data_IF_632490828997
#
_entry.id   IF_632490828997
#
_cell.length_a   1.000
_cell.length_b   1.000
_cell.length_c   1.000
_cell.angle_alpha   90.00
_cell.angle_beta   90.00
_cell.angle_gamma   90.00
#
_symmetry.space_group_name_H-M   'P 1'
#
loop_
_entity.id
_entity.type
_entity.pdbx_description
1 polymer ?
#
# COMPACT_ATOMS: atom_id res chain seq x y z
N UNK A 1 47.43 -37.06 0.35
CA UNK A 1 46.40 -37.74 1.02
C UNK A 1 45.19 -37.10 0.73
N UNK A 2 44.14 -37.69 0.27
CA UNK A 2 43.17 -37.05 0.80
C UNK A 2 42.33 -35.86 0.10
N UNK A 3 41.66 -35.55 -0.70
CA UNK A 3 40.65 -35.09 -1.30
C UNK A 3 39.71 -34.72 -0.58
N UNK A 4 38.98 -33.44 -0.99
CA UNK A 4 37.59 -33.58 -0.46
C UNK A 4 36.50 -31.94 -1.73
N UNK A 5 36.31 -32.81 -2.37
CA UNK A 5 35.11 -32.08 -3.45
C UNK A 5 33.96 -31.82 -2.51
N UNK A 6 33.72 -30.60 -2.33
CA UNK A 6 32.57 -30.31 -1.66
C UNK A 6 31.50 -30.15 -2.74
N UNK A 7 30.76 -31.64 -2.76
CA UNK A 7 29.60 -31.65 -4.09
C UNK A 7 28.46 -30.71 -3.36
N UNK A 8 27.74 -29.75 -3.90
CA UNK A 8 26.56 -29.34 -3.49
C UNK A 8 25.39 -29.81 -4.45
N UNK A 9 24.51 -30.77 -3.32
CA UNK A 9 23.75 -31.55 -4.31
C UNK A 9 22.39 -30.15 -4.25
N UNK A 10 22.00 -29.67 -5.25
CA UNK A 10 21.02 -29.42 -5.70
C UNK A 10 20.09 -30.24 -5.64
N UNK A 11 19.01 -30.06 -4.91
CA UNK A 11 17.50 -31.03 -4.87
C UNK A 11 16.51 -30.22 -5.95
N UNK A 12 16.37 -31.13 -7.01
CA UNK A 12 15.29 -30.37 -7.99
C UNK A 12 14.23 -30.41 -7.02
N UNK A 13 13.37 -29.40 -6.69
CA UNK A 13 11.75 -29.33 -6.20
C UNK A 13 10.84 -29.23 -7.41
N UNK A 14 10.91 -30.69 -8.04
CA UNK A 14 9.76 -31.24 -8.70
C UNK A 14 8.52 -31.76 -8.09
N UNK A 15 7.61 -31.05 -7.07
CA UNK A 15 6.11 -31.05 -6.76
C UNK A 15 5.04 -31.48 -8.30
N UNK A 16 5.30 -32.34 -8.51
CA UNK A 16 4.06 -32.32 -9.50
C UNK A 16 2.77 -32.58 -9.15
N UNK A 17 1.91 -31.85 -10.30
CA UNK A 17 0.56 -32.52 -10.64
C UNK A 17 -0.40 -32.29 -9.02
N UNK A 18 -1.80 -31.15 -9.27
CA UNK A 18 -3.08 -31.84 -9.34
C UNK A 18 -4.01 -30.94 -9.33
N UNK A 19 -4.81 -30.85 -10.34
CA UNK A 19 -6.16 -30.59 -11.06
C UNK A 19 -6.36 -28.95 -10.24
N UNK A 20 -6.54 -27.86 -11.10
CA UNK A 20 -7.28 -26.47 -10.92
C UNK A 20 -8.29 -26.67 -11.96
N UNK A 21 -9.28 -27.87 -10.89
CA UNK A 21 -10.81 -27.06 -11.14
C UNK A 21 -11.57 -25.94 -11.10
N UNK A 22 -12.63 -25.31 -11.50
CA UNK A 22 -12.78 -23.79 -11.45
C UNK A 22 -13.53 -24.04 -10.25
N UNK A 23 -13.76 -23.05 -9.46
CA UNK A 23 -14.57 -22.90 -7.98
C UNK A 23 -16.66 -22.50 -8.95
N UNK A 24 -17.48 -22.82 -9.18
CA UNK A 24 -18.59 -22.56 -9.28
C UNK A 24 -19.12 -21.06 -8.01
N UNK A 25 -18.93 -20.33 -8.59
CA UNK A 25 -19.59 -19.04 -7.19
C UNK A 25 -20.99 -19.35 -7.39
N UNK A 26 -21.54 -20.00 -6.05
CA UNK A 26 -23.16 -20.15 -5.78
C UNK A 26 -23.19 -18.45 -5.14
N UNK A 27 -24.59 -18.10 -5.77
CA UNK A 27 -24.62 -16.90 -5.23
C UNK A 27 -25.83 -17.32 -4.17
N UNK A 28 -24.83 -17.51 -3.01
CA UNK A 28 -25.79 -17.75 -1.97
C UNK A 28 -26.12 -16.64 -0.78
N UNK A 29 -26.65 -15.75 -0.58
CA UNK A 29 -27.18 -14.57 0.17
C UNK A 29 -26.92 -15.48 1.76
N UNK A 30 -25.65 -15.52 1.85
CA UNK A 30 -25.28 -16.16 3.50
C UNK A 30 -25.67 -15.26 4.65
N UNK A 31 -26.61 -16.01 5.34
CA UNK A 31 -27.31 -14.99 6.51
C UNK A 31 -26.20 -14.28 7.39
N UNK A 32 -26.16 -12.90 7.38
CA UNK A 32 -25.71 -11.97 8.53
C UNK A 32 -25.30 -12.36 9.46
N UNK A 33 -23.99 -12.59 9.72
CA UNK A 33 -23.79 -13.77 10.90
C UNK A 33 -23.20 -15.00 10.89
N UNK A 34 -23.55 -15.99 9.85
CA UNK A 34 -22.67 -16.99 9.72
C UNK A 34 -21.08 -16.50 9.37
N UNK A 35 -20.37 -17.12 10.19
CA UNK A 35 -19.10 -16.44 10.42
C UNK A 35 -18.13 -18.24 9.87
N UNK A 36 -18.76 -18.37 8.78
CA UNK A 36 -17.97 -19.39 7.72
C UNK A 36 -17.27 -19.32 6.40
N UNK A 37 -17.91 -17.89 5.82
CA UNK A 37 -17.61 -17.66 4.89
C UNK A 37 -17.48 -16.34 4.35
N UNK A 38 -16.93 -15.12 5.06
CA UNK A 38 -16.11 -14.07 4.41
C UNK A 38 -15.03 -13.64 5.16
N UNK A 39 -14.27 -14.35 5.77
CA UNK A 39 -13.07 -14.17 6.44
C UNK A 39 -12.41 -14.23 8.00
N UNK A 40 -13.59 -14.57 8.68
CA UNK A 40 -13.25 -14.93 9.66
C UNK A 40 -13.40 -16.64 10.27
N UNK A 41 -13.27 -17.44 10.65
CA UNK A 41 -13.20 -18.79 11.07
C UNK A 41 -14.68 -18.69 12.35
N UNK A 42 -15.45 -19.92 12.63
CA UNK A 42 -16.67 -19.79 13.42
C UNK A 42 -16.71 -19.08 14.95
N UNK A 43 -17.26 -17.89 14.96
CA UNK A 43 -16.69 -16.85 15.86
C UNK A 43 -17.09 -18.00 17.42
N UNK A 44 -16.43 -18.74 17.64
CA UNK A 44 -17.19 -19.71 18.93
C UNK A 44 -18.57 -19.74 19.18
N UNK A 45 -18.44 -20.37 20.14
CA UNK A 45 -19.72 -21.21 20.49
C UNK A 45 -21.22 -20.22 21.10
N UNK A 46 -20.86 -19.81 21.12
CA UNK A 46 -21.81 -18.45 21.22
C UNK A 46 -22.19 -17.61 20.54
N UNK A 47 -21.38 -17.51 19.52
CA UNK A 47 -22.25 -17.05 17.67
C UNK A 47 -22.05 -17.47 17.11
N UNK A 48 -22.18 -19.07 17.40
CA UNK A 48 -22.29 -19.97 16.69
C UNK A 48 -24.07 -20.29 17.28
N UNK A 49 -23.97 -20.42 18.05
CA UNK A 49 -25.30 -20.67 19.27
C UNK A 49 -26.74 -20.08 18.66
N UNK A 50 -26.29 -18.40 17.87
CA UNK A 50 -26.75 -17.88 17.35
C UNK A 50 -28.25 -17.10 18.14
N UNK A 51 -27.74 -16.68 19.47
CA UNK A 51 -28.84 -16.42 20.90
C UNK A 51 -29.06 -14.93 21.17
N UNK A 52 -29.84 -14.56 21.82
CA UNK A 52 -29.73 -12.82 22.00
C UNK A 52 -28.33 -12.37 22.29
N UNK A 53 -27.31 -12.82 23.16
CA UNK A 53 -26.14 -12.15 23.40
C UNK A 53 -25.57 -12.19 22.33
N UNK A 54 -24.94 -13.81 21.40
CA UNK A 54 -24.56 -13.48 19.92
C UNK A 54 -24.88 -12.81 19.52
N UNK A 55 -26.06 -12.26 19.60
CA UNK A 55 -26.79 -11.14 18.17
C UNK A 55 -26.02 -9.77 18.75
N UNK A 56 -25.86 -9.51 19.65
CA UNK A 56 -25.61 -7.96 20.83
C UNK A 56 -24.05 -8.30 20.67
N UNK A 57 -23.12 -9.14 20.61
CA UNK A 57 -21.75 -9.13 20.52
C UNK A 57 -21.46 -9.18 18.69
N UNK A 58 -22.29 -9.62 18.33
CA UNK A 58 -21.83 -9.23 16.46
C UNK A 58 -21.81 -7.94 16.05
N UNK A 59 -23.42 -7.15 17.15
CA UNK A 59 -23.49 -5.93 16.56
C UNK A 59 -22.52 -5.11 17.36
N UNK A 60 -21.40 -5.04 18.39
CA UNK A 60 -20.91 -4.76 19.25
C UNK A 60 -19.63 -4.85 18.68
N UNK A 61 -19.19 -5.70 17.82
CA UNK A 61 -17.81 -5.81 17.27
C UNK A 61 -17.75 -5.15 16.03
N UNK A 62 -18.90 -5.16 15.30
CA UNK A 62 -19.20 -4.91 13.81
C UNK A 62 -19.20 -3.25 14.18
N UNK A 63 -19.43 -2.58 15.05
CA UNK A 63 -19.42 -1.61 15.18
C UNK A 63 -18.05 -0.53 15.45
N UNK A 64 -17.17 -1.50 16.44
CA UNK A 64 -15.99 -1.52 16.63
C UNK A 64 -15.08 -1.30 15.55
N UNK A 65 -15.58 -2.31 14.68
CA UNK A 65 -14.63 -2.36 13.19
C UNK A 65 -14.84 -1.30 12.64
N UNK A 66 -16.40 -1.18 12.31
CA UNK A 66 -16.28 0.21 11.84
C UNK A 66 -15.52 1.66 12.22
N UNK A 67 -15.19 1.79 13.32
CA UNK A 67 -14.62 2.95 13.77
C UNK A 67 -13.37 2.68 13.24
N UNK A 68 -13.10 1.56 13.36
CA UNK A 68 -11.39 1.36 13.27
C UNK A 68 -10.82 1.23 11.86
N UNK A 69 -11.48 0.82 10.96
CA UNK A 69 -11.12 1.23 9.39
C UNK A 69 -11.65 2.80 9.13
N UNK A 70 -12.70 3.67 9.54
CA UNK A 70 -12.68 5.19 9.66
C UNK A 70 -11.45 5.71 10.06
N UNK A 71 -10.69 5.28 11.38
CA UNK A 71 -9.68 5.79 11.58
C UNK A 71 -8.66 5.86 11.30
N UNK A 72 -8.47 4.28 10.15
CA UNK A 72 -7.37 4.14 9.31
C UNK A 72 -7.66 5.11 7.85
N UNK A 73 -8.79 4.79 7.77
CA UNK A 73 -8.86 6.06 6.33
C UNK A 73 -8.81 7.26 6.79
N UNK A 74 -9.31 8.02 7.81
CA UNK A 74 -8.76 9.65 8.02
C UNK A 74 -7.42 9.90 8.52
N UNK A 75 -6.55 8.69 9.47
CA UNK A 75 -5.25 8.80 9.30
C UNK A 75 -4.08 8.75 7.87
N UNK A 76 -4.58 7.68 7.16
CA UNK A 76 -4.39 7.44 5.52
C UNK A 76 -4.17 9.21 4.86
N UNK A 77 -5.64 9.63 4.99
CA UNK A 77 -6.33 11.14 4.23
C UNK A 77 -5.38 11.93 5.02
N UNK A 78 -5.07 12.41 6.19
CA UNK A 78 -4.70 13.26 6.79
C UNK A 78 -3.00 12.56 6.31
N UNK A 79 -2.15 11.96 6.55
CA UNK A 79 -0.76 11.68 5.56
C UNK A 79 -0.87 11.81 4.60
N UNK A 80 -1.13 11.69 3.46
CA UNK A 80 -1.92 12.50 2.05
C UNK A 80 -1.89 13.83 1.66
N UNK A 81 -2.71 14.64 3.11
CA UNK A 81 -3.00 16.08 3.02
C UNK A 81 -1.78 16.89 3.23
N UNK A 82 -1.05 16.05 4.36
CA UNK A 82 0.50 16.56 4.99
C UNK A 82 1.33 16.12 3.83
N UNK A 83 1.48 15.32 3.13
CA UNK A 83 2.52 15.40 2.03
C UNK A 83 2.12 15.83 1.13
N UNK A 84 1.02 16.54 0.94
CA UNK A 84 0.75 17.41 -0.35
C UNK A 84 1.25 18.89 -0.13
N UNK A 85 1.17 19.08 1.23
CA UNK A 85 1.71 20.58 1.42
C UNK A 85 3.16 20.36 1.88
N UNK A 86 4.09 19.29 2.34
CA UNK A 86 5.31 19.34 1.82
C UNK A 86 5.73 19.57 0.72
N UNK A 87 4.88 18.96 -0.24
CA UNK A 87 5.57 19.26 -1.76
C UNK A 87 5.20 20.57 -2.12
N UNK A 88 4.19 20.95 -2.28
CA UNK A 88 3.37 22.61 -1.92
C UNK A 88 5.25 23.55 -1.73
N UNK A 89 5.08 23.34 -0.73
CA UNK A 89 6.72 24.03 0.02
C UNK A 89 7.66 24.01 -0.62
N UNK A 90 8.37 22.27 -1.24
CA UNK A 90 9.29 21.88 -1.59
C UNK A 90 9.47 22.76 -2.93
N UNK A 91 8.22 22.87 -3.76
CA UNK A 91 7.83 23.31 -5.17
C UNK A 91 7.82 25.13 -5.12
N UNK A 92 8.01 25.54 -3.67
CA UNK A 92 8.04 27.28 -3.19
C UNK A 92 9.95 27.35 -3.42
N UNK A 93 10.41 26.20 -3.03
CA UNK A 93 11.65 26.66 -2.28
C UNK A 93 13.06 26.25 -3.52
N UNK A 94 12.06 25.82 -4.59
CA UNK A 94 12.63 25.28 -6.09
C UNK A 94 12.23 26.84 -7.10
N UNK A 95 11.40 26.86 -6.91
CA UNK A 95 10.81 28.25 -7.43
C UNK A 95 12.03 29.02 -7.47
N UNK A 96 12.04 29.78 -5.93
CA UNK A 96 12.94 30.61 -5.67
C UNK A 96 14.34 30.24 -5.59
N UNK A 97 14.51 28.96 -5.50
CA UNK A 97 16.36 28.50 -6.22
C UNK A 97 16.06 28.93 -7.31
N UNK A 98 15.67 28.64 -8.53
CA UNK A 98 15.56 28.91 -10.47
C UNK A 98 15.61 30.37 -10.36
N UNK A 99 14.76 30.87 -9.68
CA UNK A 99 14.59 32.43 -9.64
C UNK A 99 16.48 33.43 -9.36
N UNK A 100 16.92 32.80 -8.24
CA UNK A 100 18.31 33.28 -7.72
C UNK A 100 19.15 32.85 -9.18
N UNK A 101 18.95 31.77 -9.42
CA UNK A 101 19.83 31.30 -10.56
C UNK A 101 19.75 31.94 -12.19
N UNK A 102 18.59 32.40 -11.98
CA UNK A 102 18.29 33.03 -13.58
C UNK A 102 18.32 34.70 -13.31
N UNK A 103 18.71 35.47 -11.89
CA UNK A 103 19.42 36.28 -11.39
C UNK A 103 20.80 36.49 -11.92
N UNK A 104 21.52 34.98 -11.21
CA UNK A 104 23.13 34.99 -11.80
C UNK A 104 23.29 34.59 -13.25
N UNK A 105 22.54 34.18 -13.69
CA UNK A 105 22.48 34.26 -15.00
C UNK A 105 22.52 35.57 -15.93
N UNK A 106 21.56 36.29 -15.46
CA UNK A 106 21.53 37.20 -16.70
C UNK A 106 22.53 39.05 -15.96
N UNK A 107 23.37 38.64 -14.48
CA UNK A 107 23.99 39.20 -14.20
C UNK A 107 25.79 38.93 -14.87
N UNK A 108 25.70 37.41 -15.09
CA UNK A 108 27.05 37.05 -16.02
C UNK A 108 26.81 37.46 -17.46
N UNK A 109 25.87 37.86 -18.46
CA UNK A 109 25.44 38.24 -19.22
C UNK A 109 26.37 39.61 -19.35
N UNK A 110 25.44 40.30 -18.18
CA UNK A 110 26.04 41.37 -18.37
C UNK A 110 27.51 41.58 -18.65
N UNK A 111 28.23 41.08 -17.62
CA UNK A 111 29.57 41.13 -17.16
C UNK A 111 30.81 40.67 -18.65
N UNK A 112 29.99 39.56 -19.10
CA UNK A 112 30.46 39.75 -20.57
C UNK A 112 30.24 40.17 -21.66
N UNK A 113 30.12 41.32 -22.24
CA UNK A 113 29.72 41.88 -23.51
C UNK A 113 30.93 40.81 -24.43
N UNK A 114 30.19 39.99 -25.22
CA UNK A 114 30.60 39.37 -26.50
C UNK A 114 31.26 37.49 -26.52
N UNK A 115 29.90 37.05 -26.63
CA UNK A 115 30.03 36.13 -27.33
C UNK A 115 28.83 35.78 -27.75
N UNK A 116 28.76 36.33 -28.79
CA UNK A 116 27.83 36.20 -29.89
C UNK A 116 28.43 34.81 -31.06
N UNK A 117 28.75 33.54 -30.19
CA UNK A 117 28.74 32.19 -31.25
C UNK A 117 27.56 32.34 -32.57
N UNK A 118 27.83 33.75 -33.59
CA UNK A 118 27.26 33.11 -34.87
C UNK A 118 28.04 32.00 -34.66
N UNK A 119 27.19 30.44 -35.37
CA UNK A 119 27.50 29.51 -35.98
C UNK A 119 26.58 28.50 -36.64
N UNK A 120 26.79 28.90 -37.81
CA UNK A 120 25.85 28.75 -38.87
C UNK A 120 24.98 27.29 -39.21
#
# INVERSE_FOLDING_TARGET
MASLVRAVRIRPFVCGLYSLGPRTMSNGLGELGSGSGKGGGAGGSIREAGGALGKKEVAEEEMYFRRMQQQQLTELKKHHADEIRQRELDIKRHKEAIERHKGKIRDLERTTPGSQSDSD
#
